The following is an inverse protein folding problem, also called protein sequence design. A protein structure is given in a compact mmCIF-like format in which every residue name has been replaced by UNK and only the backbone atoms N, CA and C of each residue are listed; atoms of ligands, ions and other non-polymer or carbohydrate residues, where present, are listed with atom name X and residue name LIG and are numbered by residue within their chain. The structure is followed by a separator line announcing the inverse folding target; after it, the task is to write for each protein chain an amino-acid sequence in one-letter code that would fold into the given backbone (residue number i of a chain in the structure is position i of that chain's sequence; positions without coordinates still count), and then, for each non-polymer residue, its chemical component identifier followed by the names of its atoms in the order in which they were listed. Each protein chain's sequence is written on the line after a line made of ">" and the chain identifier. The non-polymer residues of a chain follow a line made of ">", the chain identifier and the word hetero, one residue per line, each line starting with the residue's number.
data_IF_446460891923
#
_entry.id   IF_446460891923
#
_cell.length_a   1.000
_cell.length_b   1.000
_cell.length_c   1.000
_cell.angle_alpha   90.00
_cell.angle_beta   90.00
_cell.angle_gamma   90.00
#
_symmetry.space_group_name_H-M   'P 1'
#
loop_
_entity.id
_entity.type
_entity.pdbx_description
1 polymer ?
#
# COMPACT_ATOMS: atom_id res chain seq x y z
N UNK A 1 41.77 -44.96 -57.35
CA UNK A 1 40.18 -45.15 -57.34
C UNK A 1 39.77 -45.23 -56.37
N UNK A 2 38.88 -43.99 -56.11
CA UNK A 2 37.50 -44.70 -55.65
C UNK A 2 37.24 -44.91 -54.16
N UNK A 3 36.97 -44.01 -53.28
CA UNK A 3 35.65 -43.89 -53.10
C UNK A 3 35.51 -43.43 -51.51
N UNK A 4 34.64 -42.61 -51.06
CA UNK A 4 34.30 -42.64 -49.47
C UNK A 4 35.00 -41.88 -48.52
N UNK A 5 34.29 -40.71 -47.92
CA UNK A 5 33.38 -40.42 -47.41
C UNK A 5 33.02 -38.67 -47.13
N UNK A 6 32.21 -38.04 -47.73
CA UNK A 6 32.07 -36.30 -47.08
C UNK A 6 31.59 -36.30 -45.78
N UNK A 7 31.30 -35.14 -45.26
CA UNK A 7 31.13 -34.57 -44.36
C UNK A 7 31.70 -34.17 -42.65
N UNK A 8 31.93 -33.21 -41.99
CA UNK A 8 31.64 -31.80 -42.19
C UNK A 8 32.42 -31.03 -41.77
N UNK A 9 32.32 -29.78 -42.10
CA UNK A 9 32.45 -28.84 -41.32
C UNK A 9 31.65 -28.28 -40.01
N UNK A 10 32.10 -28.40 -38.94
CA UNK A 10 31.89 -28.37 -37.56
C UNK A 10 32.79 -26.80 -37.27
N UNK A 11 31.84 -25.56 -37.53
CA UNK A 11 32.29 -24.59 -36.82
C UNK A 11 31.72 -24.77 -35.65
N UNK A 12 32.27 -24.91 -34.53
CA UNK A 12 31.69 -24.56 -33.04
C UNK A 12 31.22 -23.13 -32.66
N UNK A 13 30.55 -22.61 -33.23
CA UNK A 13 29.61 -21.45 -32.88
C UNK A 13 29.21 -21.79 -31.37
N UNK A 14 29.74 -21.46 -30.05
CA UNK A 14 29.33 -21.89 -28.75
C UNK A 14 28.50 -20.44 -28.64
N UNK A 15 27.55 -20.57 -29.29
CA UNK A 15 25.78 -19.95 -29.00
C UNK A 15 26.17 -19.76 -27.35
N UNK A 16 26.74 -18.60 -26.54
CA UNK A 16 26.72 -18.54 -24.99
C UNK A 16 25.00 -17.93 -24.72
N UNK A 17 24.27 -18.90 -24.14
CA UNK A 17 23.27 -18.99 -23.98
C UNK A 17 23.10 -18.58 -22.35
N UNK A 18 23.26 -16.34 -23.14
CA UNK A 18 22.95 -16.03 -21.63
C UNK A 18 21.17 -16.02 -21.26
N UNK A 19 21.32 -16.84 -20.41
CA UNK A 19 19.72 -17.24 -19.59
C UNK A 19 19.77 -15.86 -19.13
N UNK A 20 19.06 -14.86 -19.49
CA UNK A 20 18.05 -14.28 -18.98
C UNK A 20 17.61 -14.58 -17.69
N UNK A 21 18.38 -14.43 -16.46
CA UNK A 21 18.14 -14.72 -15.36
C UNK A 21 17.29 -14.26 -15.00
N UNK A 22 15.75 -13.86 -15.13
CA UNK A 22 14.61 -13.54 -14.71
C UNK A 22 14.67 -13.73 -13.43
N UNK A 23 15.28 -12.04 -13.46
CA UNK A 23 15.23 -11.55 -11.73
C UNK A 23 14.22 -11.72 -10.91
N UNK A 24 14.25 -12.75 -10.20
CA UNK A 24 13.46 -13.43 -9.29
C UNK A 24 13.09 -12.24 -8.05
N UNK A 25 12.58 -11.31 -8.00
CA UNK A 25 11.96 -10.45 -7.32
C UNK A 25 11.52 -11.68 -5.96
N UNK A 26 12.65 -12.45 -5.50
CA UNK A 26 11.87 -12.86 -4.15
C UNK A 26 12.17 -11.43 -3.36
N UNK A 27 11.09 -10.50 -3.30
CA UNK A 27 10.47 -9.62 -2.51
C UNK A 27 11.17 -10.10 -1.11
N UNK A 28 11.89 -9.72 -0.65
CA UNK A 28 12.39 -10.06 0.79
C UNK A 28 11.11 -9.29 1.90
N UNK A 29 10.45 -9.68 2.70
CA UNK A 29 9.72 -8.55 3.23
C UNK A 29 10.78 -8.09 4.58
N UNK A 30 11.95 -8.16 4.38
CA UNK A 30 13.27 -7.82 5.39
C UNK A 30 13.76 -6.90 4.73
N UNK A 31 13.94 -5.67 5.09
CA UNK A 31 14.88 -5.02 5.69
C UNK A 31 14.26 -3.47 6.46
N UNK A 32 14.55 -3.02 7.74
CA UNK A 32 14.54 -2.45 8.59
C UNK A 32 15.36 -0.95 7.80
N UNK A 33 14.67 0.50 7.52
CA UNK A 33 14.88 1.69 8.31
C UNK A 33 14.00 2.62 8.36
N UNK A 34 14.05 3.15 9.49
CA UNK A 34 13.24 3.83 10.39
C UNK A 34 11.62 3.57 10.82
N UNK A 35 11.59 2.68 11.83
CA UNK A 35 11.01 2.07 12.62
C UNK A 35 9.71 1.47 12.39
N UNK A 36 9.08 1.38 10.91
CA UNK A 36 8.51 0.55 10.93
C UNK A 36 8.62 -1.43 10.31
N UNK A 37 8.57 -2.28 11.21
CA UNK A 37 8.54 -3.69 11.53
C UNK A 37 7.87 -4.01 10.38
N UNK A 38 7.79 -4.68 9.01
CA UNK A 38 6.49 -4.74 8.37
C UNK A 38 7.28 -6.66 8.34
N UNK A 39 7.66 -7.34 9.52
CA UNK A 39 7.89 -8.91 9.61
C UNK A 39 6.57 -9.29 10.04
N UNK A 40 5.34 -8.59 10.28
CA UNK A 40 4.09 -8.81 10.83
C UNK A 40 3.51 -8.83 9.67
N UNK A 41 2.72 -9.62 9.30
CA UNK A 41 1.41 -8.83 7.75
C UNK A 41 1.28 -8.03 7.93
N UNK A 42 1.52 -7.31 6.11
CA UNK A 42 0.78 -6.43 5.88
C UNK A 42 1.08 -6.12 4.36
N UNK A 43 0.69 -5.23 3.73
CA UNK A 43 0.68 -4.86 1.97
C UNK A 43 1.55 -3.80 1.88
N UNK A 44 2.79 -3.74 0.85
CA UNK A 44 2.79 -2.18 0.61
C UNK A 44 3.46 -2.51 -0.51
N UNK A 45 3.42 -0.71 -1.36
CA UNK A 45 3.42 -0.28 -2.47
C UNK A 45 4.47 -1.14 -3.52
N UNK A 46 3.95 -1.47 -4.74
CA UNK A 46 5.12 -2.19 -5.33
C UNK A 46 5.92 -1.03 -6.14
N UNK A 47 7.31 -1.18 -6.21
CA UNK A 47 8.16 -0.44 -6.55
C UNK A 47 8.03 0.62 -8.17
N UNK A 48 7.48 -0.22 -9.23
CA UNK A 48 7.45 0.30 -10.24
C UNK A 48 6.25 0.25 -10.66
N UNK A 49 4.93 0.16 -10.03
CA UNK A 49 3.57 0.14 -10.60
C UNK A 49 2.52 0.69 -9.66
N UNK A 50 1.84 1.37 -9.35
CA UNK A 50 1.52 1.70 -8.37
C UNK A 50 0.02 0.82 -8.49
N UNK A 51 -0.43 0.22 -9.80
CA UNK A 51 -1.31 -0.76 -9.67
C UNK A 51 -0.84 -1.95 -8.93
N UNK A 52 0.46 -2.38 -8.36
CA UNK A 52 0.23 -3.75 -8.16
C UNK A 52 0.84 -3.22 -6.19
N UNK A 53 0.70 -4.32 -5.72
CA UNK A 53 1.38 -4.47 -4.41
C UNK A 53 1.95 -5.27 -3.67
N UNK A 54 2.83 -5.54 -2.64
CA UNK A 54 3.43 -6.66 -2.02
C UNK A 54 2.88 -7.29 -1.14
N UNK A 55 2.08 -7.85 -0.80
CA UNK A 55 1.75 -8.44 0.32
C UNK A 55 2.77 -9.31 0.84
N UNK A 56 3.18 -8.98 2.19
CA UNK A 56 4.05 -9.51 3.28
C UNK A 56 2.97 -10.45 4.55
N UNK A 57 3.60 -11.64 4.52
CA UNK A 57 3.03 -12.95 5.09
C UNK A 57 4.09 -13.70 5.78
N UNK A 58 4.45 -14.02 7.00
CA UNK A 58 5.48 -15.18 7.25
C UNK A 58 6.45 -14.58 6.71
N UNK A 59 7.35 -13.79 6.78
CA UNK A 59 8.83 -13.10 6.14
C UNK A 59 8.46 -13.95 4.27
N UNK A 60 7.00 -13.74 3.67
CA UNK A 60 7.41 -14.28 2.43
C UNK A 60 6.52 -12.80 2.00
N UNK A 61 7.15 -12.30 0.54
CA UNK A 61 6.18 -11.55 -0.35
C UNK A 61 5.86 -12.37 -1.41
N UNK A 62 4.36 -11.31 -1.63
CA UNK A 62 3.30 -12.20 -3.04
C UNK A 62 3.21 -10.67 -3.48
N UNK A 63 4.01 -10.66 -4.83
CA UNK A 63 3.15 -9.88 -5.54
C UNK A 63 1.53 -9.83 -5.86
N UNK A 64 0.99 -8.92 -6.01
CA UNK A 64 -0.66 -8.63 -6.50
C UNK A 64 -0.88 -7.47 -7.11
N UNK A 65 -1.87 -7.53 -8.29
CA UNK A 65 -2.51 -6.49 -8.54
C UNK A 65 -4.12 -5.93 -8.35
N UNK A 66 -4.18 -4.68 -8.30
CA UNK A 66 -5.85 -4.43 -8.44
C UNK A 66 -5.84 -4.86 -9.53
N UNK A 67 -8.13 -4.37 -9.34
CA UNK A 67 -8.45 -4.49 -10.70
C UNK A 67 -8.12 -3.65 -11.52
N UNK A 68 -8.30 -3.80 -13.07
CA UNK A 68 -8.64 -2.52 -13.73
C UNK A 68 -9.95 -1.59 -13.28
N UNK A 69 -9.05 -0.47 -13.14
CA UNK A 69 -9.42 0.94 -12.99
C UNK A 69 -9.69 0.98 -11.02
N UNK A 70 -8.55 0.58 -10.88
CA UNK A 70 -7.87 0.58 -9.38
C UNK A 70 -6.52 0.73 -9.00
N UNK A 71 -5.95 1.44 -8.04
CA UNK A 71 -4.38 1.63 -7.29
C UNK A 71 -4.22 1.17 -6.24
N UNK A 72 -3.20 1.02 -5.86
CA UNK A 72 -2.86 0.47 -4.58
C UNK A 72 -2.98 1.96 -3.64
N UNK A 73 -3.44 2.78 -2.61
CA UNK A 73 -3.08 3.33 -1.72
C UNK A 73 -2.62 2.76 -0.56
N UNK A 74 -1.00 3.51 -0.59
CA UNK A 74 -0.18 3.81 0.60
C UNK A 74 -0.41 3.73 1.82
N UNK A 75 -1.85 4.94 2.06
CA UNK A 75 -2.02 5.20 3.36
C UNK A 75 -3.41 4.41 3.73
N UNK A 76 -4.07 3.93 2.71
CA UNK A 76 -5.34 2.61 3.17
C UNK A 76 -4.31 1.15 3.11
N UNK A 77 -3.45 0.96 2.67
CA UNK A 77 -2.75 -0.13 2.32
C UNK A 77 -4.07 -0.77 1.45
N UNK A 78 -4.67 -0.56 0.36
CA UNK A 78 -6.06 -1.40 0.27
C UNK A 78 -5.73 -0.31 -1.34
N UNK A 79 -6.38 -1.72 -2.39
CA UNK A 79 -6.97 -0.86 -3.41
C UNK A 79 -7.72 0.25 -3.82
N UNK A 80 -8.16 1.23 -3.91
CA UNK A 80 -9.00 2.02 -4.10
C UNK A 80 -9.04 2.59 -5.47
N UNK A 81 -10.44 3.35 -5.70
CA UNK A 81 -11.00 3.41 -7.63
C UNK A 81 -10.20 4.65 -7.48
N UNK A 82 -9.57 4.42 -8.79
CA UNK A 82 -8.65 5.80 -9.42
C UNK A 82 -7.76 5.18 -10.87
N UNK A 83 -7.07 6.50 -11.04
CA UNK A 83 -7.03 6.14 -12.41
C UNK A 83 -5.50 5.26 -12.58
N UNK A 84 -5.54 4.48 -13.41
CA UNK A 84 -4.61 3.23 -12.53
C UNK A 84 -3.14 3.68 -13.46
N UNK A 85 -2.83 5.00 -14.38
CA UNK A 85 -2.05 5.62 -14.91
C UNK A 85 -1.14 6.67 -13.98
N UNK A 86 -2.00 7.59 -13.65
CA UNK A 86 -1.73 8.95 -12.85
C UNK A 86 -1.64 8.18 -11.18
N UNK A 87 -2.27 7.23 -10.88
CA UNK A 87 -2.26 6.94 -9.64
C UNK A 87 -3.02 7.65 -8.50
N UNK A 88 -3.97 8.45 -9.25
CA UNK A 88 -4.97 9.37 -8.90
C UNK A 88 -6.09 9.00 -8.87
N UNK A 89 -6.76 9.66 -7.22
CA UNK A 89 -8.21 9.20 -7.24
C UNK A 89 -9.33 9.72 -8.54
N UNK A 90 -10.31 9.05 -8.71
CA UNK A 90 -11.38 9.97 -10.05
C UNK A 90 -11.85 11.05 -8.80
N UNK A 91 -11.63 12.02 -8.75
CA UNK A 91 -12.45 13.09 -7.88
C UNK A 91 -13.51 13.13 -8.82
N UNK A 92 -14.71 12.90 -8.39
CA UNK A 92 -16.30 13.02 -9.07
C UNK A 92 -16.53 14.74 -8.55
N UNK A 93 -15.45 15.83 -9.04
CA UNK A 93 -16.24 17.46 -8.75
C UNK A 93 -14.75 18.07 -8.81
N UNK A 94 -15.11 19.00 -10.12
CA UNK A 94 -14.31 20.02 -10.45
C UNK A 94 -13.15 20.78 -9.54
N UNK A 95 -11.78 20.50 -9.70
CA UNK A 95 -10.84 21.86 -9.77
C UNK A 95 -9.73 21.69 -8.65
N UNK A 96 -8.60 21.66 -9.80
CA UNK A 96 -7.29 22.06 -8.80
C UNK A 96 -6.66 21.23 -7.77
N UNK A 97 -5.25 20.83 -7.84
CA UNK A 97 -4.33 21.02 -8.14
C UNK A 97 -3.68 20.26 -7.61
N UNK A 98 -2.34 19.60 -8.57
CA UNK A 98 -1.50 19.16 -8.53
C UNK A 98 -0.24 19.57 -7.84
N UNK A 99 0.28 19.40 -6.68
CA UNK A 99 1.91 19.29 -6.70
C UNK A 99 2.47 18.14 -6.50
N UNK A 100 3.81 18.46 -7.77
CA UNK A 100 4.90 18.09 -7.59
C UNK A 100 5.96 18.25 -6.75
N UNK A 101 6.28 17.33 -6.53
CA UNK A 101 7.03 16.84 -4.78
C UNK A 101 8.38 18.13 -4.55
N UNK A 102 8.12 19.42 -3.72
CA UNK A 102 9.53 19.84 -3.48
C UNK A 102 10.24 19.12 -2.76
N UNK A 103 11.50 19.13 -3.67
CA UNK A 103 12.48 18.54 -2.83
C UNK A 103 13.43 19.84 -2.33
N UNK A 104 12.98 20.21 -0.96
CA UNK A 104 14.22 20.63 -0.15
C UNK A 104 14.20 20.29 1.45
N UNK A 105 15.30 19.57 1.91
CA UNK A 105 15.18 19.96 3.68
C UNK A 105 15.20 21.32 4.10
N UNK A 106 14.06 20.75 5.05
CA UNK A 106 14.37 21.13 6.66
C UNK A 106 13.33 20.35 7.53
N UNK A 107 14.11 20.26 8.69
CA UNK A 107 13.09 19.32 9.89
C UNK A 107 12.59 20.13 10.55
N UNK A 108 10.97 20.23 9.97
CA UNK A 108 9.61 20.36 11.02
C UNK A 108 9.61 18.95 11.84
N UNK A 109 9.08 18.91 13.10
CA UNK A 109 8.22 17.67 13.71
C UNK A 109 6.89 17.25 12.97
N UNK A 110 6.51 16.01 13.29
CA UNK A 110 5.52 15.47 12.71
C UNK A 110 4.29 16.14 13.63
N UNK A 111 3.55 17.14 13.04
CA UNK A 111 1.98 17.77 13.12
C UNK A 111 1.30 16.36 12.99
N UNK A 112 0.43 16.33 13.80
CA UNK A 112 -0.88 15.27 14.27
C UNK A 112 -1.49 15.54 12.78
N UNK A 113 -1.73 14.43 12.00
CA UNK A 113 -1.78 13.76 11.05
C UNK A 113 -3.00 14.64 9.75
N UNK A 114 -2.55 14.76 8.62
CA UNK A 114 -3.11 15.27 7.65
C UNK A 114 -2.91 14.38 6.34
N UNK A 115 -3.86 13.92 5.64
CA UNK A 115 -5.00 14.34 4.46
C UNK A 115 -6.41 13.70 5.35
N UNK A 116 -7.28 14.23 5.95
CA UNK A 116 -8.51 14.00 6.11
C UNK A 116 -9.39 14.41 5.27
N UNK A 117 -9.69 13.56 4.20
CA UNK A 117 -10.82 13.82 3.28
C UNK A 117 -12.18 14.26 3.81
N UNK A 118 -12.48 15.61 3.54
CA UNK A 118 -13.88 16.38 3.80
C UNK A 118 -14.99 15.83 4.84
N UNK A 119 -14.88 16.28 6.10
CA UNK A 119 -16.25 16.25 6.92
C UNK A 119 -17.38 15.35 6.64
N UNK A 120 -17.20 14.52 5.81
CA UNK A 120 -18.72 13.56 5.17
C UNK A 120 -18.64 12.47 4.63
N UNK A 121 -16.61 12.47 4.15
CA UNK A 121 -16.73 11.70 2.97
C UNK A 121 -15.85 10.02 3.65
N UNK A 122 -16.55 9.13 4.41
CA UNK A 122 -16.07 8.74 5.04
C UNK A 122 -14.93 7.40 4.66
N UNK A 123 -15.97 6.91 3.48
CA UNK A 123 -15.74 5.74 3.22
C UNK A 123 -15.44 6.13 1.14
N UNK A 124 -14.28 5.50 0.61
CA UNK A 124 -14.11 5.64 -0.60
C UNK A 124 -14.11 4.18 -1.37
N UNK A 125 -14.61 4.48 -2.71
CA UNK A 125 -15.20 3.40 -3.58
C UNK A 125 -14.40 2.34 -3.53
N UNK A 126 -14.35 0.80 -3.27
CA UNK A 126 -13.01 -0.11 -3.51
C UNK A 126 -13.12 -0.23 -1.73
N UNK A 127 -12.30 0.67 -0.73
CA UNK A 127 -11.60 0.79 0.24
C UNK A 127 -12.94 -0.52 1.46
N UNK A 128 -12.02 -1.29 1.92
CA UNK A 128 -12.30 -2.13 3.05
C UNK A 128 -11.41 -1.91 4.05
N UNK A 129 -12.19 -1.59 5.41
CA UNK A 129 -11.17 -0.84 6.12
C UNK A 129 -12.26 -0.14 7.43
N UNK A 130 -10.87 0.58 8.51
CA UNK A 130 -11.32 1.12 9.61
C UNK A 130 -10.65 2.47 9.05
N UNK A 131 -11.47 3.26 9.72
CA UNK A 131 -11.01 5.13 9.31
C UNK A 131 -11.86 5.35 10.64
N UNK A 132 -11.42 6.54 11.50
CA UNK A 132 -11.78 7.40 12.49
C UNK A 132 -12.77 8.65 11.75
N UNK A 133 -13.28 8.79 13.15
CA UNK A 133 -14.51 9.92 13.01
C UNK A 133 -13.59 11.37 13.63
N UNK A 134 -13.82 12.12 12.26
CA UNK A 134 -13.01 14.03 13.22
C UNK A 134 -14.41 14.14 14.61
N UNK A 135 -13.15 14.60 15.32
CA UNK A 135 -13.90 14.95 16.76
C UNK A 135 -14.69 13.87 17.66
N UNK A 136 -14.94 12.43 17.04
CA UNK A 136 -15.04 11.98 17.94
C UNK A 136 -14.50 10.37 18.16
N UNK A 137 -13.55 10.59 18.92
CA UNK A 137 -12.97 9.18 19.38
C UNK A 137 -13.40 8.26 19.98
N UNK A 138 -14.88 7.70 20.04
CA UNK A 138 -15.16 7.11 21.30
C UNK A 138 -16.16 5.95 19.91
N UNK A 139 -15.98 6.60 18.19
CA UNK A 139 -16.74 5.79 17.20
C UNK A 139 -15.35 5.78 16.45
N UNK A 140 -16.14 4.97 15.17
CA UNK A 140 -14.72 5.15 13.85
C UNK A 140 -16.05 3.92 12.74
N UNK A 141 -15.76 4.49 11.76
CA UNK A 141 -16.08 3.78 10.67
C UNK A 141 -15.85 2.67 10.36
N UNK A 142 -16.62 1.44 10.06
CA UNK A 142 -16.10 0.25 8.87
C UNK A 142 -16.65 0.45 7.45
N UNK A 143 -15.63 0.37 6.83
CA UNK A 143 -15.67 0.82 5.32
C UNK A 143 -16.20 -0.60 5.19
N UNK A 144 -16.90 -1.07 4.21
CA UNK A 144 -17.15 -2.56 3.65
C UNK A 144 -16.98 -1.96 1.54
N UNK A 145 -16.50 -2.29 1.09
CA UNK A 145 -16.46 -1.86 -0.43
C UNK A 145 -16.61 -0.65 -0.43
N UNK A 146 -16.64 0.65 0.23
CA UNK A 146 -16.73 2.29 0.00
C UNK A 146 -18.18 2.37 0.95
N UNK A 147 -18.59 1.00 1.54
CA UNK A 147 -19.96 1.94 1.95
C UNK A 147 -19.63 1.67 3.76
N UNK A 148 -20.15 2.70 4.24
CA UNK A 148 -19.71 3.11 5.44
C UNK A 148 -20.64 2.31 6.80
N UNK A 149 -20.15 1.92 7.68
CA UNK A 149 -21.02 1.69 8.81
C UNK A 149 -20.10 2.06 10.49
N UNK A 150 -20.92 3.10 10.81
CA UNK A 150 -20.50 3.67 11.76
C UNK A 150 -20.50 2.35 13.37
N UNK A 151 -19.56 2.58 14.22
CA UNK A 151 -19.36 1.71 14.61
C UNK A 151 -18.60 2.45 16.37
N UNK A 152 -19.37 1.77 17.47
CA UNK A 152 -19.13 2.44 18.74
C UNK A 152 -17.38 1.51 19.48
N UNK A 153 -16.80 2.17 20.13
CA UNK A 153 -15.85 1.71 20.88
C UNK A 153 -16.86 1.22 22.18
N UNK A 154 -16.51 0.27 23.36
CA UNK A 154 -16.86 0.26 23.97
C UNK A 154 -16.10 1.66 25.56
N UNK A 155 -17.52 1.45 26.72
CA UNK A 155 -16.90 2.84 27.42
C UNK A 155 -15.63 3.09 27.61
N UNK A 156 -15.07 3.92 28.03
CA UNK A 156 -13.57 3.81 28.52
C UNK A 156 -12.57 3.64 27.51
N UNK A 157 -13.16 3.46 26.26
CA UNK A 157 -12.17 3.24 24.75
C UNK A 157 -12.53 3.88 24.05
N UNK A 158 -10.87 4.49 23.58
CA UNK A 158 -11.31 5.03 21.91
C UNK A 158 -10.14 4.32 21.05
N UNK A 159 -10.68 4.86 19.52
CA UNK A 159 -10.47 4.32 18.33
C UNK A 159 -8.73 4.76 18.28
N UNK A 160 -8.14 4.26 18.16
CA UNK A 160 -6.80 4.26 17.77
C UNK A 160 -6.32 3.88 16.04
N UNK A 161 -6.07 4.64 15.49
CA UNK A 161 -6.18 4.43 13.92
C UNK A 161 -5.23 4.16 13.71
N UNK A 162 -3.27 3.84 14.32
CA UNK A 162 -2.38 3.14 14.02
C UNK A 162 -2.87 2.10 14.11
N UNK A 163 -3.27 1.51 15.10
CA UNK A 163 -3.61 -0.22 15.10
C UNK A 163 -4.90 -0.29 14.70
N UNK A 164 -5.52 0.07 14.11
CA UNK A 164 -7.16 0.14 13.63
C UNK A 164 -8.11 -0.45 14.92
N UNK A 165 -7.68 -0.37 16.20
CA UNK A 165 -8.88 -1.14 17.14
C UNK A 165 -9.03 -0.05 18.30
N UNK A 166 -10.22 0.00 18.96
CA UNK A 166 -10.62 0.03 20.07
C UNK A 166 -9.48 -0.13 21.24
N UNK A 167 -9.07 0.95 22.22
CA UNK A 167 -8.08 0.96 23.02
C UNK A 167 -8.44 1.56 24.12
N UNK A 168 -8.18 1.21 25.82
CA UNK A 168 -8.41 2.28 26.51
C UNK A 168 -8.08 3.83 26.69
N UNK A 169 -8.59 4.18 27.31
CA UNK A 169 -8.42 5.76 26.80
C UNK A 169 -9.19 7.00 27.22
N UNK A 170 -8.88 8.25 27.52
CA UNK A 170 -9.62 9.05 27.62
C UNK A 170 -10.19 9.61 26.67
N UNK A 171 -11.65 9.58 27.13
CA UNK A 171 -12.98 9.92 25.98
C UNK A 171 -13.11 11.26 25.50
N UNK A 172 -12.55 12.32 26.72
CA UNK A 172 -12.82 13.49 26.65
C UNK A 172 -11.65 14.21 26.15
N UNK A 173 -9.88 13.88 25.72
CA UNK A 173 -9.12 14.09 25.82
C UNK A 173 -8.76 13.66 24.06
N UNK A 174 -9.13 12.57 23.87
CA UNK A 174 -9.18 11.92 23.22
C UNK A 174 -7.64 10.87 22.87
N UNK A 175 -7.44 10.35 24.26
CA UNK A 175 -5.43 10.13 24.33
C UNK A 175 -5.78 9.13 25.06
N UNK A 176 -4.67 7.80 24.43
CA UNK A 176 -5.08 6.59 25.54
C UNK A 176 -4.40 6.42 26.65
N UNK A 177 -4.14 6.07 27.71
CA UNK A 177 -3.64 5.64 28.53
C UNK A 177 -2.38 5.36 28.39
N UNK A 178 -1.09 5.90 28.63
CA UNK A 178 0.12 5.58 28.75
C UNK A 178 0.44 4.41 29.93
N UNK A 179 0.68 3.24 29.61
CA UNK A 179 1.37 2.49 30.47
C UNK A 179 2.74 2.51 30.55
#
# INVERSE_FOLDING_TARGET
>A
MRLLVIQAVALLAILGSARAEKSSTDGSCSKQEEGLTYGIAGSVPHPDSCTKYIVCSKSKAKEESCNNGYYFSVYLKSCIKGNSETCAEINGNDGTSSQVPPATTEAVPPEVGGDPGDGNTGCIEGFTGYIPIANDCTSYVYCFQGEPGVRKCLEDYIYYDPFKACLPGDTVLCKLYTI
#
